data_IF_395187330080
#
_entry.id   IF_395187330080
#
_cell.length_a   1.000
_cell.length_b   1.000
_cell.length_c   1.000
_cell.angle_alpha   90.00
_cell.angle_beta   90.00
_cell.angle_gamma   90.00
#
_symmetry.space_group_name_H-M   'P 1'
#
loop_
_entity.id
_entity.type
_entity.pdbx_description
1 polymer ?
#
# COMPACT_ATOMS: atom_id res chain seq x y z
N UNK A 1 -35.72 -13.89 5.26
CA UNK A 1 -34.52 -14.98 4.17
C UNK A 1 -35.81 -15.79 3.77
N UNK A 2 -35.36 -15.87 2.14
CA UNK A 2 -36.08 -16.83 1.40
C UNK A 2 -35.19 -18.63 2.02
N UNK A 3 -36.17 -19.14 2.90
CA UNK A 3 -34.92 -20.33 3.60
C UNK A 3 -34.42 -21.16 2.25
N UNK A 4 -32.33 -21.29 2.50
CA UNK A 4 -31.94 -21.81 1.62
C UNK A 4 -31.66 -21.21 -0.33
N UNK A 5 -31.88 -19.99 0.31
CA UNK A 5 -31.81 -19.29 -1.37
C UNK A 5 -31.43 -18.17 -1.00
N UNK A 6 -31.09 -17.34 -0.36
CA UNK A 6 -30.73 -16.32 -0.06
C UNK A 6 -30.05 -15.37 1.29
N UNK A 7 -28.73 -15.30 1.25
CA UNK A 7 -27.70 -15.05 2.37
C UNK A 7 -26.86 -13.44 2.04
N UNK A 8 -27.26 -13.10 3.61
CA UNK A 8 -26.68 -11.67 3.98
C UNK A 8 -25.70 -11.85 4.63
N UNK A 9 -24.60 -11.07 4.06
CA UNK A 9 -23.47 -10.90 5.14
C UNK A 9 -22.70 -9.12 5.26
N UNK A 10 -22.22 -9.42 6.67
CA UNK A 10 -21.18 -8.33 6.89
C UNK A 10 -19.65 -8.38 7.14
N UNK A 11 -19.12 -7.66 6.35
CA UNK A 11 -17.81 -8.27 6.78
C UNK A 11 -16.47 -7.03 6.65
N UNK A 12 -15.67 -7.09 7.53
CA UNK A 12 -15.03 -5.86 7.84
C UNK A 12 -13.51 -6.55 7.23
N UNK A 13 -12.37 -5.89 6.12
CA UNK A 13 -11.16 -6.34 5.85
C UNK A 13 -10.45 -5.35 5.26
N UNK A 14 -8.92 -5.66 5.04
CA UNK A 14 -8.12 -4.58 4.67
C UNK A 14 -6.98 -5.28 3.81
N UNK A 15 -7.33 -5.10 2.46
CA UNK A 15 -7.21 -5.38 1.05
C UNK A 15 -6.05 -4.60 0.49
N UNK A 16 -5.80 -3.42 1.32
CA UNK A 16 -4.69 -2.78 0.81
C UNK A 16 -3.79 -2.22 2.02
N UNK A 17 -2.59 -2.30 2.53
CA UNK A 17 -2.28 -1.67 3.88
C UNK A 17 -0.54 -2.52 3.47
N UNK A 18 0.46 -1.33 4.21
CA UNK A 18 1.63 -1.51 3.88
C UNK A 18 2.37 -0.77 5.20
N UNK A 19 2.57 -1.47 6.10
CA UNK A 19 3.73 -0.18 6.99
C UNK A 19 4.99 -0.48 6.57
N UNK A 20 5.90 0.41 6.27
CA UNK A 20 7.21 0.53 6.22
C UNK A 20 7.70 1.54 7.25
N UNK A 21 9.17 1.26 7.49
CA UNK A 21 9.79 1.77 8.43
C UNK A 21 11.51 1.20 8.16
N UNK A 22 11.89 2.48 7.68
CA UNK A 22 13.38 2.08 7.98
C UNK A 22 14.37 3.36 8.53
N UNK A 23 15.50 2.82 8.95
CA UNK A 23 16.41 3.96 9.31
C UNK A 23 16.65 5.35 9.25
N UNK A 24 16.12 6.58 10.00
CA UNK A 24 16.15 7.69 10.12
C UNK A 24 17.37 8.21 9.08
N UNK A 25 17.96 7.69 9.00
CA UNK A 25 19.44 7.87 8.72
C UNK A 25 19.94 7.72 7.46
N UNK A 26 19.04 6.59 7.00
CA UNK A 26 19.43 5.76 5.94
C UNK A 26 19.48 6.61 4.38
N UNK A 27 20.41 6.20 3.42
CA UNK A 27 20.37 6.65 2.04
C UNK A 27 19.04 7.34 1.61
N UNK A 28 17.58 6.13 1.99
CA UNK A 28 16.32 6.16 1.92
C UNK A 28 15.55 7.38 2.55
N UNK A 29 15.99 8.29 3.07
CA UNK A 29 15.64 9.14 3.84
C UNK A 29 14.50 9.99 3.33
N UNK A 30 15.53 10.70 1.89
CA UNK A 30 14.67 11.63 1.27
C UNK A 30 13.63 11.00 0.64
N UNK A 31 13.67 10.03 0.52
CA UNK A 31 12.46 9.15 -0.05
C UNK A 31 11.46 8.91 1.02
N UNK A 32 11.69 8.08 2.14
CA UNK A 32 10.78 7.33 2.73
C UNK A 32 11.45 6.90 4.16
N UNK A 33 10.80 7.50 5.66
CA UNK A 33 11.74 6.96 6.62
C UNK A 33 10.40 6.15 7.12
N UNK A 34 9.32 6.65 6.95
CA UNK A 34 7.91 5.23 7.75
C UNK A 34 6.91 6.18 6.69
N UNK A 35 5.96 5.23 5.91
CA UNK A 35 5.13 4.91 5.93
C UNK A 35 3.67 4.07 6.70
N UNK A 36 2.76 4.04 6.36
CA UNK A 36 1.75 3.52 7.18
C UNK A 36 0.41 3.78 6.31
N UNK A 37 -0.08 3.16 5.17
CA UNK A 37 -0.87 3.27 4.48
C UNK A 37 -1.84 2.35 4.07
N UNK A 38 -3.41 2.20 4.93
CA UNK A 38 -4.37 1.53 4.88
C UNK A 38 -5.59 2.08 4.42
N UNK A 39 -6.42 0.87 3.43
CA UNK A 39 -7.86 1.39 3.00
C UNK A 39 -8.64 -0.59 3.63
N UNK A 40 -9.15 -0.06 4.25
CA UNK A 40 -10.14 -0.84 4.91
C UNK A 40 -11.46 -0.96 4.30
N UNK A 41 -12.10 -1.98 4.46
CA UNK A 41 -13.00 -2.12 3.78
C UNK A 41 -14.38 -2.60 4.29
N UNK A 42 -15.35 -2.02 5.03
CA UNK A 42 -16.66 -2.54 5.76
C UNK A 42 -17.59 -2.82 4.53
N UNK A 43 -17.85 -3.96 4.70
CA UNK A 43 -18.98 -4.47 3.15
C UNK A 43 -20.12 -5.19 3.79
N UNK A 44 -21.21 -4.91 2.82
CA UNK A 44 -22.28 -5.22 3.41
C UNK A 44 -22.96 -6.22 2.07
N UNK A 45 -23.10 -7.23 2.61
CA UNK A 45 -23.19 -8.36 0.79
C UNK A 45 -24.58 -9.27 0.80
N UNK A 46 -25.08 -9.57 -0.26
CA UNK A 46 -26.48 -10.53 -0.42
C UNK A 46 -25.81 -11.04 -1.32
N UNK A 47 -26.28 -12.90 -1.31
CA UNK A 47 -26.25 -13.91 -2.18
C UNK A 47 -27.78 -14.46 -2.04
N UNK A 48 -27.63 -14.91 -3.66
CA UNK A 48 -28.97 -15.37 -3.90
C UNK A 48 -28.34 -16.73 -5.09
N UNK A 49 -29.14 -18.10 -4.49
CA UNK A 49 -28.81 -19.17 -5.52
C UNK A 49 -30.13 -19.11 -5.89
N UNK A 50 -29.87 -19.17 -7.34
CA UNK A 50 -30.77 -18.93 -8.80
C UNK A 50 -31.31 -20.55 -9.35
N UNK A 51 -30.19 -21.24 -9.21
CA UNK A 51 -30.41 -22.65 -9.16
C UNK A 51 -29.63 -22.96 -8.63
N UNK A 52 -29.71 -24.81 -8.40
CA UNK A 52 -29.12 -25.57 -7.38
C UNK A 52 -27.21 -25.25 -7.57
N UNK A 53 -27.24 -25.15 -9.04
CA UNK A 53 -25.93 -25.16 -9.48
C UNK A 53 -25.24 -23.28 -9.65
N UNK A 54 -25.84 -22.76 -9.55
CA UNK A 54 -25.66 -21.19 -9.83
C UNK A 54 -25.95 -20.51 -8.58
N UNK A 55 -25.10 -20.01 -8.03
CA UNK A 55 -25.61 -18.46 -7.47
C UNK A 55 -24.51 -17.66 -7.98
N UNK A 56 -25.28 -16.08 -7.47
CA UNK A 56 -24.86 -14.64 -7.89
C UNK A 56 -24.63 -14.00 -6.21
N UNK A 57 -23.81 -13.20 -6.26
CA UNK A 57 -23.49 -12.45 -5.11
C UNK A 57 -23.50 -10.79 -5.51
N UNK A 58 -23.28 -10.12 -4.60
CA UNK A 58 -23.04 -8.82 -5.48
C UNK A 58 -22.95 -8.16 -3.17
N UNK A 59 -22.06 -7.43 -3.26
CA UNK A 59 -21.45 -6.25 -2.43
C UNK A 59 -21.20 -4.89 -2.29
N UNK A 60 -21.63 -3.70 -1.51
CA UNK A 60 -21.04 -2.81 -1.39
C UNK A 60 -20.22 -2.97 -0.36
N UNK A 61 -18.89 -1.88 -0.35
CA UNK A 61 -17.80 -1.18 0.22
C UNK A 61 -17.82 -0.20 0.71
N UNK A 62 -17.63 0.09 1.94
CA UNK A 62 -17.09 1.49 2.27
C UNK A 62 -15.72 1.19 2.82
N UNK A 63 -15.10 2.47 2.53
CA UNK A 63 -13.71 2.54 2.45
C UNK A 63 -13.24 3.61 3.38
N UNK A 64 -12.56 2.73 4.21
CA UNK A 64 -11.60 3.71 5.27
C UNK A 64 -10.54 3.85 5.40
N UNK A 65 -9.87 4.72 4.58
CA UNK A 65 -8.37 4.90 4.32
C UNK A 65 -8.17 5.99 5.82
N UNK A 66 -6.52 5.40 6.27
CA UNK A 66 -5.87 6.11 6.81
C UNK A 66 -3.75 6.42 6.63
N UNK A 67 -3.70 7.03 6.62
CA UNK A 67 -2.17 7.67 6.21
C UNK A 67 -1.77 8.15 7.06
N UNK A 68 -0.13 7.50 7.34
CA UNK A 68 1.01 8.33 7.87
C UNK A 68 2.14 8.24 7.13
N UNK A 69 3.29 9.88 6.91
CA UNK A 69 4.11 9.43 5.87
C UNK A 69 5.28 10.53 6.85
N UNK A 70 6.64 10.03 6.73
CA UNK A 70 7.58 10.97 7.21
C UNK A 70 9.03 10.45 6.22
N UNK A 71 9.47 11.66 5.66
CA UNK A 71 10.95 11.68 5.17
C UNK A 71 11.71 12.80 5.77
N UNK A 72 12.78 13.00 4.73
CA UNK A 72 13.88 14.25 4.63
C UNK A 72 12.45 15.14 3.57
N UNK A 73 12.70 16.14 3.35
CA UNK A 73 12.48 16.97 2.23
C UNK A 73 13.67 17.54 1.95
N UNK A 74 14.72 17.77 1.14
CA UNK A 74 15.49 18.08 0.30
C UNK A 74 15.36 19.54 -0.09
N UNK A 75 15.83 20.42 0.86
CA UNK A 75 15.82 21.70 -0.03
C UNK A 75 16.88 22.13 -1.06
N UNK A 76 18.02 20.90 -1.20
CA UNK A 76 19.22 21.35 -2.03
C UNK A 76 18.91 21.22 -3.27
N UNK A 77 17.26 20.76 -4.00
CA UNK A 77 17.19 20.44 -5.04
C UNK A 77 16.46 22.12 -5.10
N UNK A 78 16.41 22.69 -4.19
CA UNK A 78 15.59 24.34 -4.74
C UNK A 78 16.38 25.00 -5.42
N UNK A 79 16.72 25.25 -6.67
CA UNK A 79 17.36 25.73 -7.48
C UNK A 79 18.35 27.07 -6.85
N UNK A 80 17.05 28.02 -6.32
CA UNK A 80 16.95 29.50 -5.34
C UNK A 80 18.15 29.43 -4.33
N UNK A 81 18.07 28.37 -3.59
CA UNK A 81 19.11 28.05 -2.97
C UNK A 81 20.74 27.92 -3.32
N UNK A 82 20.59 28.05 -4.36
CA UNK A 82 21.79 28.06 -5.05
C UNK A 82 22.76 28.84 -5.92
N UNK A 83 23.72 29.20 -6.57
CA UNK A 83 24.22 29.67 -7.77
C UNK A 83 23.71 29.55 -9.19
N UNK A 84 22.90 28.32 -9.02
CA UNK A 84 22.54 27.60 -10.57
C UNK A 84 23.42 26.42 -10.90
N UNK A 85 24.54 26.30 -9.99
CA UNK A 85 25.13 25.62 -9.93
C UNK A 85 25.63 23.99 -9.38
N UNK A 86 24.60 24.27 -8.50
CA UNK A 86 24.17 23.20 -7.22
C UNK A 86 25.43 23.29 -6.28
N UNK A 87 26.20 24.60 -6.39
CA UNK A 87 26.90 25.18 -4.79
C UNK A 87 26.42 25.50 -3.40
N UNK A 88 25.65 24.98 -3.31
CA UNK A 88 25.09 25.04 -1.89
C UNK A 88 26.25 24.19 -1.00
N UNK A 89 26.86 24.66 -0.67
CA UNK A 89 28.07 23.84 0.18
C UNK A 89 29.35 25.35 0.09
N UNK A 90 29.25 25.89 -0.42
CA UNK A 90 30.38 26.81 -0.35
C UNK A 90 30.45 27.48 0.99
N UNK A 91 31.19 27.28 2.04
CA UNK A 91 30.83 28.10 3.28
C UNK A 91 30.75 29.39 2.94
N UNK A 92 29.57 30.22 3.93
CA UNK A 92 29.59 31.39 3.76
C UNK A 92 28.96 32.40 2.26
N UNK A 93 28.44 31.51 1.80
CA UNK A 93 27.70 31.93 0.25
C UNK A 93 26.21 32.98 0.30
N UNK A 94 25.64 32.34 1.73
CA UNK A 94 24.62 32.60 2.72
C UNK A 94 24.70 33.14 3.68
N UNK A 95 25.84 33.04 4.41
CA UNK A 95 25.84 32.85 5.63
C UNK A 95 26.30 32.08 6.88
N UNK A 96 26.90 32.52 8.19
CA UNK A 96 27.79 31.74 8.63
C UNK A 96 27.53 29.98 9.47
N UNK A 97 26.21 29.69 8.91
CA UNK A 97 25.11 28.84 9.36
C UNK A 97 24.95 27.86 8.03
N UNK A 98 25.16 28.38 6.93
CA UNK A 98 25.06 27.76 5.39
C UNK A 98 25.64 26.53 5.43
N UNK A 99 25.14 25.67 4.70
CA UNK A 99 25.45 24.01 4.31
C UNK A 99 27.00 23.91 3.82
N UNK A 100 27.91 23.08 4.39
CA UNK A 100 28.88 23.11 3.60
C UNK A 100 28.59 21.46 3.15
N UNK A 101 29.99 20.89 2.28
CA UNK A 101 29.57 19.84 1.86
C UNK A 101 28.89 18.58 2.44
N UNK A 102 30.22 18.61 4.14
CA UNK A 102 30.03 17.62 5.60
C UNK A 102 28.61 18.10 6.13
N UNK A 103 27.83 19.06 5.57
CA UNK A 103 26.54 19.29 6.89
C UNK A 103 25.23 19.51 5.82
N UNK A 104 25.46 19.53 4.56
CA UNK A 104 24.17 19.61 3.60
C UNK A 104 23.75 18.59 3.53
N UNK A 105 23.26 17.65 4.21
CA UNK A 105 21.89 16.59 4.16
C UNK A 105 21.50 17.23 6.13
N UNK A 106 21.97 17.37 6.72
CA UNK A 106 22.06 18.13 8.02
C UNK A 106 21.27 19.21 8.03
N UNK A 107 21.58 20.14 7.20
CA UNK A 107 20.92 21.56 7.34
C UNK A 107 19.68 21.40 5.78
N UNK A 108 19.98 20.86 4.78
CA UNK A 108 18.76 20.51 3.53
C UNK A 108 18.09 19.94 3.88
N UNK A 109 18.19 18.87 4.79
CA UNK A 109 17.49 17.84 4.76
C UNK A 109 16.41 17.93 5.77
N UNK A 110 15.33 18.38 5.34
CA UNK A 110 14.47 18.78 6.29
C UNK A 110 12.96 18.02 7.09
N UNK A 111 12.85 17.33 8.02
CA UNK A 111 12.44 16.30 8.29
C UNK A 111 10.40 16.65 8.32
N UNK A 112 9.93 16.25 7.09
CA UNK A 112 8.66 16.05 7.18
C UNK A 112 7.70 15.22 7.26
N UNK A 113 6.50 15.28 8.01
CA UNK A 113 5.74 14.36 8.18
C UNK A 113 4.18 14.59 7.88
N UNK A 114 3.31 13.56 7.24
CA UNK A 114 2.11 14.00 7.34
C UNK A 114 1.13 13.20 8.45
N UNK A 115 0.70 13.59 9.36
CA UNK A 115 0.13 12.94 10.33
C UNK A 115 -1.52 12.87 10.34
N UNK A 116 -1.96 11.88 10.83
CA UNK A 116 -3.37 11.30 10.83
C UNK A 116 -4.27 11.95 9.66
N UNK A 117 -4.15 11.25 8.33
CA UNK A 117 -4.78 11.45 6.80
C UNK A 117 -5.37 10.09 6.55
N UNK A 118 -6.54 11.09 6.53
CA UNK A 118 -8.07 10.30 6.84
C UNK A 118 -8.44 10.21 5.00
N UNK A 119 -9.04 9.25 4.71
CA UNK A 119 -9.97 9.02 3.24
C UNK A 119 -10.92 8.35 3.23
N UNK A 120 -12.14 8.49 2.77
CA UNK A 120 -13.48 7.96 2.62
C UNK A 120 -13.85 7.46 0.85
N UNK A 121 -14.26 6.36 0.93
CA UNK A 121 -14.58 5.54 -0.75
C UNK A 121 -15.63 5.09 -0.79
N UNK A 122 -16.24 5.07 -1.75
CA UNK A 122 -17.36 3.69 -1.92
C UNK A 122 -16.81 2.75 -3.01
N UNK A 123 -17.36 1.41 -3.22
CA UNK A 123 -16.99 0.32 -4.29
C UNK A 123 -18.00 -0.84 -3.91
N UNK A 124 -17.56 -1.22 -5.24
CA UNK A 124 -18.59 -2.80 -5.03
C UNK A 124 -18.30 -4.19 -5.69
N UNK A 125 -18.36 -4.98 -5.54
CA UNK A 125 -18.34 -6.52 -5.80
C UNK A 125 -19.57 -6.87 -6.50
N UNK A 126 -19.55 -8.01 -7.78
CA UNK A 126 -19.70 -8.90 -7.72
C UNK A 126 -19.40 -10.07 -8.37
N UNK A 127 -20.07 -11.36 -7.89
CA UNK A 127 -19.86 -12.60 -8.05
C UNK A 127 -20.72 -13.83 -8.79
N UNK A 128 -20.16 -14.74 -9.30
CA UNK A 128 -20.91 -15.99 -9.48
C UNK A 128 -19.89 -17.13 -9.22
N UNK A 129 -20.90 -17.71 -8.77
CA UNK A 129 -20.51 -19.22 -8.65
C UNK A 129 -21.13 -20.33 -9.31
N UNK A 130 -20.42 -21.61 -9.65
CA UNK A 130 -20.81 -22.37 -10.56
C UNK A 130 -20.49 -23.58 -10.02
N UNK A 131 -21.76 -24.27 -9.51
CA UNK A 131 -21.38 -25.95 -8.95
C UNK A 131 -21.67 -26.74 -9.72
N UNK A 132 -20.95 -27.28 -10.80
CA UNK A 132 -21.40 -28.12 -12.30
C UNK A 132 -21.28 -29.83 -11.68
N UNK A 133 -20.79 -29.93 -10.58
CA UNK A 133 -20.96 -31.27 -10.21
C UNK A 133 -20.91 -30.94 -8.64
N UNK A 134 -21.35 -31.83 -8.09
CA UNK A 134 -21.15 -32.07 -6.07
C UNK A 134 -19.75 -31.80 -5.55
N UNK A 135 -18.88 -32.25 -6.60
CA UNK A 135 -16.82 -32.24 -6.65
C UNK A 135 -16.45 -30.84 -7.18
N UNK A 136 -17.23 -30.52 -7.94
CA UNK A 136 -16.27 -29.06 -8.53
C UNK A 136 -16.99 -27.73 -8.03
N UNK A 137 -16.46 -26.56 -8.10
CA UNK A 137 -16.96 -25.29 -7.50
C UNK A 137 -15.81 -24.65 -8.57
N UNK A 138 -16.44 -23.41 -9.03
CA UNK A 138 -15.94 -22.50 -9.96
C UNK A 138 -16.86 -21.06 -9.64
N UNK A 139 -15.38 -20.05 -9.82
CA UNK A 139 -16.04 -18.77 -9.03
C UNK A 139 -15.93 -17.80 -9.73
N UNK A 140 -16.25 -16.75 -10.65
CA UNK A 140 -15.72 -15.37 -10.90
C UNK A 140 -16.20 -14.17 -9.87
N UNK A 141 -14.76 -13.40 -9.96
CA UNK A 141 -15.44 -12.29 -8.93
C UNK A 141 -15.13 -10.66 -9.92
N UNK A 142 -15.54 -9.85 -9.61
CA UNK A 142 -15.20 -8.32 -10.00
C UNK A 142 -15.30 -7.52 -8.90
N UNK A 143 -14.35 -6.82 -8.35
CA UNK A 143 -14.37 -5.46 -7.47
C UNK A 143 -13.44 -4.73 -8.20
N UNK A 144 -14.50 -3.73 -7.72
CA UNK A 144 -14.50 -2.42 -8.74
C UNK A 144 -13.17 -1.56 -7.96
N UNK A 145 -12.57 -0.55 -8.51
CA UNK A 145 -11.64 0.15 -7.74
C UNK A 145 -12.43 1.13 -7.31
N UNK A 146 -11.22 2.35 -6.49
CA UNK A 146 -12.33 3.72 -6.07
C UNK A 146 -11.35 4.99 -5.79
N UNK A 147 -11.35 5.83 -5.53
CA UNK A 147 -10.35 6.82 -5.62
C UNK A 147 -10.24 7.40 -4.18
N UNK A 148 -8.91 7.31 -4.16
CA UNK A 148 -9.02 7.66 -2.54
C UNK A 148 -8.21 8.99 -2.34
N UNK A 149 -8.80 9.77 -1.03
CA UNK A 149 -7.82 11.19 -0.92
C UNK A 149 -7.88 11.76 0.74
N UNK A 150 -6.90 11.02 0.73
CA UNK A 150 -6.21 11.12 2.42
C UNK A 150 -6.33 12.76 2.53
N UNK A 151 -6.85 12.94 3.27
CA UNK A 151 -6.48 14.54 3.92
C UNK A 151 -6.15 14.66 5.42
N UNK A 152 -5.25 15.23 5.64
CA UNK A 152 -4.35 15.42 7.39
C UNK A 152 -3.72 16.64 7.04
N UNK A 153 -2.79 16.73 7.96
CA UNK A 153 -2.25 17.73 8.38
C UNK A 153 -0.86 17.62 8.20
N UNK A 154 -0.03 18.14 7.52
CA UNK A 154 1.62 18.19 7.43
C UNK A 154 2.57 19.19 8.55
N UNK A 155 3.57 18.68 8.48
CA UNK A 155 4.65 19.45 9.71
C UNK A 155 6.13 19.42 9.23
N UNK A 156 6.90 20.53 8.90
CA UNK A 156 7.93 20.37 8.80
C UNK A 156 8.70 21.07 10.14
N UNK A 157 9.59 20.38 10.07
CA UNK A 157 10.56 20.87 10.72
C UNK A 157 12.16 22.05 10.00
N UNK A 158 11.57 23.65 10.27
CA UNK A 158 12.90 24.01 9.80
C UNK A 158 13.29 24.90 10.88
N UNK A 159 13.87 24.17 12.05
CA UNK A 159 14.60 24.49 12.84
C UNK A 159 15.87 24.44 13.01
N UNK A 160 16.27 25.71 11.80
CA UNK A 160 18.49 25.50 11.98
C UNK A 160 18.29 26.67 11.29
N UNK A 161 19.47 27.00 11.83
CA UNK A 161 19.73 28.60 12.07
C UNK A 161 20.24 29.04 10.21
N UNK A 162 20.63 27.94 9.46
CA UNK A 162 20.48 28.50 8.01
C UNK A 162 19.08 29.35 7.79
N UNK A 163 18.44 28.38 8.07
CA UNK A 163 16.71 29.08 7.77
C UNK A 163 16.52 29.97 8.72
N UNK A 164 16.61 29.76 9.91
CA UNK A 164 15.73 30.93 10.44
C UNK A 164 16.58 31.88 10.86
N UNK A 165 18.15 32.36 10.63
CA UNK A 165 18.53 33.09 11.01
C UNK A 165 19.47 33.48 9.52
N UNK A 166 20.15 32.91 8.61
CA UNK A 166 20.85 33.55 7.60
C UNK A 166 19.83 33.72 6.31
N UNK A 167 18.81 32.91 6.03
CA UNK A 167 18.00 33.29 4.63
C UNK A 167 17.15 34.21 5.47
N UNK A 168 16.51 34.42 6.60
CA UNK A 168 15.86 35.59 7.42
C UNK A 168 16.71 36.55 6.82
N UNK A 169 18.22 37.04 7.00
CA UNK A 169 18.69 38.17 7.04
C UNK A 169 18.94 38.55 5.20
N UNK A 170 18.42 37.61 4.02
CA UNK A 170 18.31 37.83 2.85
C UNK A 170 16.60 38.01 2.60
N UNK A 171 16.04 38.08 3.70
CA UNK A 171 14.57 38.27 3.41
C UNK A 171 13.66 37.20 3.57
N UNK A 172 13.88 35.61 2.80
CA UNK A 172 13.14 34.66 3.22
C UNK A 172 13.16 34.31 4.84
N UNK A 173 12.04 34.21 5.07
CA UNK A 173 11.82 33.92 6.43
C UNK A 173 10.84 32.63 6.60
N UNK A 174 11.51 31.80 6.99
CA UNK A 174 10.98 30.10 7.49
C UNK A 174 10.42 30.52 9.12
N UNK A 175 9.78 30.00 9.75
CA UNK A 175 8.95 29.69 10.98
C UNK A 175 9.34 27.87 11.16
N UNK A 176 10.13 28.09 12.50
CA UNK A 176 10.52 26.95 13.15
C UNK A 176 10.19 25.60 12.49
N UNK A 177 8.89 25.79 12.99
CA UNK A 177 8.26 24.76 12.69
C UNK A 177 6.96 25.50 11.75
N UNK A 178 6.97 24.35 10.07
CA UNK A 178 5.67 25.01 9.58
C UNK A 178 4.45 24.10 8.97
N UNK A 179 3.72 24.20 9.48
CA UNK A 179 2.57 23.61 9.60
C UNK A 179 1.75 23.79 8.65
N UNK A 180 0.50 23.07 7.93
CA UNK A 180 -0.20 23.07 7.29
C UNK A 180 -1.26 22.13 7.18
N UNK A 181 -2.13 21.87 5.95
CA UNK A 181 -2.89 20.91 4.87
C UNK A 181 -2.27 19.95 3.75
N UNK A 182 -2.40 18.55 3.85
CA UNK A 182 -1.97 18.10 2.90
C UNK A 182 -2.96 16.98 2.61
N UNK A 183 -2.85 16.45 1.14
CA UNK A 183 -3.80 15.46 0.73
C UNK A 183 -2.50 14.42 -0.29
N UNK A 184 -2.81 13.26 0.06
CA UNK A 184 -1.79 12.32 -0.58
C UNK A 184 -3.39 11.83 -1.33
N UNK A 185 -3.52 11.41 -3.39
CA UNK A 185 -4.56 11.24 -3.93
C UNK A 185 -3.62 9.85 -4.59
N UNK A 186 -4.70 8.67 -4.79
CA UNK A 186 -4.31 8.20 -5.95
C UNK A 186 -5.73 7.16 -5.81
N UNK A 187 -5.49 5.78 -6.91
CA UNK A 187 -6.70 4.72 -7.27
C UNK A 187 -6.00 3.82 -6.40
N UNK A 188 -7.11 3.20 -5.63
CA UNK A 188 -7.25 1.45 -5.96
C UNK A 188 -7.70 1.02 -7.23
N UNK A 189 -7.11 -0.41 -7.10
CA UNK A 189 -7.13 -0.86 -8.97
C UNK A 189 -8.69 -1.82 -8.97
N UNK A 190 -8.92 -1.97 -9.71
CA UNK A 190 -9.61 -2.82 -10.33
C UNK A 190 -8.81 -4.23 -10.29
N UNK A 191 -9.91 -5.19 -9.98
CA UNK A 191 -9.53 -6.90 -10.24
C UNK A 191 -10.70 -7.56 -10.59
N UNK A 192 -10.28 -8.37 -11.35
CA UNK A 192 -11.31 -9.82 -11.71
C UNK A 192 -10.42 -11.60 -11.22
N UNK A 193 -11.12 -11.88 -10.39
CA UNK A 193 -10.46 -13.53 -10.10
C UNK A 193 -11.36 -14.35 -10.41
N UNK A 194 -10.67 -15.35 -11.32
CA UNK A 194 -11.39 -16.57 -11.46
C UNK A 194 -11.10 -17.81 -10.22
N UNK A 195 -11.81 -18.74 -9.75
CA UNK A 195 -11.46 -19.54 -8.64
C UNK A 195 -11.78 -20.87 -9.30
N UNK A 196 -11.41 -21.58 -8.46
CA UNK A 196 -12.05 -23.42 -8.79
C UNK A 196 -11.23 -24.07 -7.80
N UNK A 197 -12.76 -25.04 -7.64
CA UNK A 197 -12.19 -25.94 -6.07
C UNK A 197 -12.30 -27.56 -6.43
N UNK A 198 -12.20 -28.21 -6.25
CA UNK A 198 -12.38 -29.80 -6.70
C UNK A 198 -12.26 -30.61 -5.43
N UNK A 199 -13.31 -31.54 -5.12
CA UNK A 199 -13.03 -32.21 -4.45
C UNK A 199 -12.66 -33.85 -4.71
N UNK A 200 -11.69 -34.18 -4.81
CA UNK A 200 -11.07 -35.53 -4.86
C UNK A 200 -11.92 -36.59 -4.23
N UNK A 201 -12.19 -36.70 -3.16
CA UNK A 201 -12.29 -37.74 -2.27
C UNK A 201 -12.86 -36.39 -0.67
N UNK A 202 -13.40 -37.63 -0.15
CA UNK A 202 -13.87 -36.80 1.61
C UNK A 202 -12.47 -36.16 2.34
N UNK A 203 -11.41 -37.01 2.25
CA UNK A 203 -9.97 -36.34 2.84
C UNK A 203 -9.47 -35.18 1.97
N UNK A 204 -9.98 -35.10 0.26
CA UNK A 204 -8.85 -34.04 -0.64
C UNK A 204 -9.54 -33.42 -0.90
N UNK A 205 -9.40 -32.21 -1.35
CA UNK A 205 -9.43 -31.02 -1.86
C UNK A 205 -8.09 -30.22 -2.17
N UNK A 206 -8.08 -29.59 -3.08
CA UNK A 206 -7.28 -28.88 -4.14
C UNK A 206 -8.49 -27.39 -4.09
N UNK A 207 -7.54 -26.77 -4.59
CA UNK A 207 -8.19 -25.41 -4.77
C UNK A 207 -7.38 -24.27 -5.24
N UNK A 208 -7.59 -23.54 -6.28
CA UNK A 208 -6.54 -22.66 -6.89
C UNK A 208 -7.61 -21.33 -7.80
N UNK A 209 -6.92 -20.08 -7.54
CA UNK A 209 -7.23 -18.98 -8.40
C UNK A 209 -6.36 -18.20 -9.25
N UNK A 210 -7.10 -17.64 -10.39
CA UNK A 210 -6.24 -16.17 -10.96
C UNK A 210 -6.95 -15.11 -10.77
N UNK A 211 -5.87 -14.63 -10.54
CA UNK A 211 -6.42 -12.83 -10.54
C UNK A 211 -5.50 -12.02 -11.00
N UNK A 212 -6.54 -10.85 -12.34
CA UNK A 212 -5.92 -10.07 -12.64
C UNK A 212 -6.25 -8.52 -11.75
N UNK A 213 -5.23 -7.60 -12.05
CA UNK A 213 -5.47 -6.55 -11.15
C UNK A 213 -4.62 -5.54 -12.39
N UNK A 214 -5.55 -4.81 -12.28
CA UNK A 214 -5.42 -3.13 -13.12
C UNK A 214 -4.94 -2.26 -12.74
N UNK A 215 -3.69 -2.32 -12.12
CA UNK A 215 -2.62 -1.59 -11.40
C UNK A 215 -2.26 -0.35 -12.38
N UNK A 216 -2.12 -0.54 -13.69
CA UNK A 216 -2.34 0.45 -14.97
C UNK A 216 -3.12 1.36 -14.48
N UNK A 217 -3.82 1.77 -13.21
CA UNK A 217 -5.50 2.75 -13.18
C UNK A 217 -4.61 3.83 -11.83
N UNK A 218 -3.58 3.29 -11.49
CA UNK A 218 -2.72 3.66 -10.67
C UNK A 218 -1.31 4.82 -11.30
N UNK A 219 -1.84 5.54 -12.17
CA UNK A 219 -1.03 6.46 -13.08
C UNK A 219 -0.14 7.33 -11.91
N UNK A 220 -0.64 8.16 -10.83
CA UNK A 220 0.58 8.69 -10.01
C UNK A 220 -0.25 8.65 -8.80
N UNK A 221 0.65 8.83 -7.40
CA UNK A 221 0.57 9.60 -6.38
C UNK A 221 0.26 10.98 -6.24
N UNK A 222 -0.28 11.67 -6.33
CA UNK A 222 -0.37 13.30 -6.68
C UNK A 222 -0.23 13.84 -4.41
N UNK A 223 0.57 14.33 -4.04
CA UNK A 223 0.97 14.87 -2.69
C UNK A 223 0.24 16.55 -3.38
N UNK A 224 -0.38 17.31 -2.50
CA UNK A 224 -0.44 18.79 -2.17
C UNK A 224 -0.47 19.04 -1.21
N UNK A 225 0.62 20.25 -0.45
CA UNK A 225 0.48 20.61 0.89
C UNK A 225 0.24 21.78 0.78
N UNK A 226 -0.44 23.06 1.33
CA UNK A 226 -1.07 24.32 1.83
C UNK A 226 -0.64 24.74 3.21
N UNK A 227 0.00 25.83 3.40
CA UNK A 227 0.37 26.46 4.21
C UNK A 227 0.92 28.05 3.68
N UNK A 228 -0.10 29.07 4.42
CA UNK A 228 1.06 30.39 4.32
C UNK A 228 2.27 30.40 4.51
N UNK A 229 2.43 29.33 5.55
CA UNK A 229 4.53 29.76 6.04
C UNK A 229 4.80 28.91 5.20
N UNK A 230 4.78 28.06 3.95
CA UNK A 230 5.45 27.91 2.90
C UNK A 230 5.62 29.19 2.08
N UNK A 231 4.73 30.16 1.92
CA UNK A 231 5.19 31.24 0.55
C UNK A 231 6.45 31.82 0.93
N UNK A 232 6.90 31.93 -0.18
CA UNK A 232 8.18 32.58 -0.15
C UNK A 232 7.90 33.56 -1.46
N UNK A 233 7.26 35.04 -1.38
CA UNK A 233 6.97 35.66 -2.90
C UNK A 233 8.14 35.73 -2.97
N UNK A 234 9.35 36.55 -2.96
CA UNK A 234 10.49 36.73 -3.62
C UNK A 234 10.97 35.71 -4.13
N UNK A 235 11.13 34.53 -3.76
CA UNK A 235 10.99 33.36 -4.46
C UNK A 235 10.32 32.82 -5.52
N UNK A 236 8.79 33.69 -5.96
CA UNK A 236 7.86 33.16 -6.55
C UNK A 236 7.44 31.59 -5.98
N UNK A 237 7.71 31.24 -5.08
CA UNK A 237 7.08 29.47 -4.08
C UNK A 237 5.74 30.37 -3.58
N UNK A 238 4.56 29.39 -3.63
CA UNK A 238 3.60 29.54 -3.51
C UNK A 238 3.19 28.98 -2.12
N UNK A 239 1.65 29.33 -1.52
CA UNK A 239 1.44 28.82 -0.22
C UNK A 239 1.11 27.52 -0.43
N UNK A 240 1.03 26.68 -1.71
CA UNK A 240 0.28 25.45 -2.30
C UNK A 240 1.14 25.03 -3.03
N UNK A 241 2.05 23.95 -3.14
CA UNK A 241 2.71 22.96 -3.52
C UNK A 241 2.05 21.66 -4.01
N UNK A 242 2.10 21.31 -5.65
CA UNK A 242 1.39 20.05 -5.53
C UNK A 242 2.60 19.34 -6.31
N UNK A 243 2.75 18.16 -5.84
CA UNK A 243 3.70 16.98 -6.69
C UNK A 243 2.80 15.84 -7.11
N UNK A 244 3.61 15.69 -8.18
CA UNK A 244 2.58 14.36 -8.89
C UNK A 244 3.90 13.17 -8.90
N UNK A 245 3.45 12.45 -8.15
CA UNK A 245 4.96 11.60 -8.64
C UNK A 245 4.58 10.15 -9.17
N UNK A 246 4.88 9.83 -10.71
CA UNK A 246 4.32 9.00 -11.88
C UNK A 246 4.79 7.61 -10.85
N UNK A 247 3.72 6.65 -10.98
CA UNK A 247 4.06 5.00 -11.10
C UNK A 247 4.38 4.43 -12.05
N UNK A 248 3.45 4.62 -13.01
CA UNK A 248 3.62 4.18 -14.35
C UNK A 248 3.36 2.46 -14.28
N UNK A 249 2.27 2.43 -13.53
CA UNK A 249 2.44 0.90 -12.79
C UNK A 249 1.64 -0.51 -13.92
N UNK A 250 2.19 -1.75 -13.97
CA UNK A 250 1.50 -2.19 -14.82
C UNK A 250 0.74 -3.35 -14.40
N UNK A 251 -0.19 -4.01 -14.98
CA UNK A 251 -1.56 -5.12 -14.56
C UNK A 251 -0.56 -6.12 -13.96
N UNK A 252 -1.20 -6.56 -12.99
CA UNK A 252 -0.06 -7.86 -12.76
C UNK A 252 -1.61 -9.10 -12.56
N UNK A 253 -1.00 -10.13 -12.47
CA UNK A 253 -1.52 -11.22 -12.69
C UNK A 253 -0.80 -12.37 -10.94
N UNK A 254 -1.78 -12.61 -10.24
CA UNK A 254 -1.61 -13.65 -9.37
C UNK A 254 -2.08 -15.01 -9.59
N UNK A 255 -1.17 -15.84 -9.54
CA UNK A 255 -1.76 -17.28 -9.45
C UNK A 255 -1.59 -18.03 -7.80
N UNK A 256 -2.43 -18.85 -7.84
CA UNK A 256 -2.46 -19.93 -6.51
C UNK A 256 -2.90 -20.75 -6.26
N UNK A 257 -2.25 -21.93 -5.88
CA UNK A 257 -3.46 -23.11 -5.57
C UNK A 257 -3.03 -23.39 -3.94
N UNK A 258 -3.81 -24.46 -3.87
CA UNK A 258 -3.60 -24.58 -2.32
C UNK A 258 -4.28 -26.21 -1.88
N UNK A 259 -3.49 -27.01 -1.79
CA UNK A 259 -4.27 -28.52 -1.04
C UNK A 259 -4.62 -28.65 0.34
N UNK A 260 -6.10 -29.04 0.72
CA UNK A 260 -6.49 -29.27 1.90
C UNK A 260 -6.27 -30.82 1.84
N UNK A 261 -5.70 -31.53 2.95
CA UNK A 261 -6.02 -32.67 3.72
C UNK A 261 -6.80 -32.91 4.93
N UNK A 262 -7.67 -33.67 5.12
CA UNK A 262 -8.60 -34.57 6.03
C UNK A 262 -8.09 -35.38 6.58
N UNK A 263 -7.11 -35.91 7.51
CA UNK A 263 -6.86 -36.95 7.67
C UNK A 263 -7.77 -37.66 8.52
N UNK A 264 -9.10 -36.83 9.11
CA UNK A 264 -9.63 -37.52 10.39
C UNK A 264 -10.73 -36.14 10.39
N UNK A 265 -11.91 -36.50 11.09
CA UNK A 265 -12.73 -35.38 10.53
C UNK A 265 -12.68 -34.49 11.44
N UNK A 266 -11.75 -34.20 12.73
CA UNK A 266 -11.59 -33.19 13.25
C UNK A 266 -10.01 -32.53 12.97
N UNK A 267 -9.64 -32.97 12.01
CA UNK A 267 -8.39 -32.65 11.81
C UNK A 267 -8.20 -31.92 9.85
N UNK A 268 -7.77 -30.87 10.06
CA UNK A 268 -7.75 -30.31 9.23
C UNK A 268 -5.83 -29.77 8.37
N UNK A 269 -5.65 -29.85 7.14
CA UNK A 269 -4.16 -29.33 6.67
C UNK A 269 -4.26 -28.99 5.63
N UNK A 270 -3.60 -27.62 5.59
CA UNK A 270 -3.40 -27.05 4.31
C UNK A 270 -2.03 -26.48 3.66
N UNK A 271 -1.53 -26.55 2.62
CA UNK A 271 -0.54 -26.12 1.96
C UNK A 271 -0.82 -25.29 1.18
N UNK A 272 -0.18 -24.49 0.84
CA UNK A 272 -0.50 -23.24 -0.12
C UNK A 272 0.96 -22.98 -1.23
N UNK A 273 0.63 -22.85 -2.27
CA UNK A 273 1.43 -22.22 -3.58
C UNK A 273 1.00 -21.04 -4.30
N UNK A 274 1.80 -20.34 -4.39
CA UNK A 274 1.28 -18.97 -5.74
C UNK A 274 2.93 -18.10 -5.84
N UNK A 275 2.65 -17.47 -7.22
CA UNK A 275 3.24 -16.35 -8.09
C UNK A 275 2.40 -14.78 -8.16
N UNK A 276 3.10 -13.92 -7.96
CA UNK A 276 2.73 -12.68 -8.05
C UNK A 276 3.38 -12.01 -8.79
N UNK A 277 2.90 -11.23 -10.36
CA UNK A 277 4.13 -10.37 -10.88
C UNK A 277 3.93 -9.08 -10.45
N UNK A 278 4.75 -8.49 -10.75
CA UNK A 278 5.43 -7.23 -10.54
C UNK A 278 4.57 -5.83 -10.56
N UNK A 279 4.00 -4.73 -10.39
CA UNK A 279 3.33 -4.08 -10.79
C UNK A 279 4.10 -2.68 -10.93
N UNK A 280 5.50 -2.63 -10.48
CA UNK A 280 6.02 -1.13 -10.85
C UNK A 280 7.19 -1.41 -11.41
N UNK A 281 7.19 -0.84 -12.89
CA UNK A 281 8.63 -1.01 -13.84
C UNK A 281 9.50 -0.28 -13.07
N UNK A 282 11.17 -0.69 -13.60
CA UNK A 282 11.96 0.23 -12.76
C UNK A 282 11.95 1.47 -12.83
N UNK A 283 11.77 1.79 -14.16
CA UNK A 283 11.53 3.64 -13.80
C UNK A 283 10.98 4.08 -12.78
N UNK A 284 9.99 3.93 -12.05
CA UNK A 284 9.05 4.03 -10.96
C UNK A 284 9.31 3.71 -9.80
N UNK A 285 9.78 2.43 -10.01
CA UNK A 285 10.07 1.47 -8.42
C UNK A 285 11.14 2.53 -7.52
N UNK A 286 10.99 2.74 -6.72
CA UNK A 286 11.81 3.30 -5.12
C UNK A 286 11.12 2.86 -4.06
N UNK A 287 11.92 3.48 -2.53
CA UNK A 287 11.94 2.61 -1.76
C UNK A 287 10.68 3.22 -1.01
N UNK A 288 9.49 3.92 -1.49
CA UNK A 288 8.18 4.01 -1.03
C UNK A 288 7.24 2.82 -1.16
N UNK A 289 7.77 2.37 -2.57
CA UNK A 289 6.60 1.18 -3.53
C UNK A 289 7.55 0.17 -3.57
N UNK A 290 8.73 -0.41 -3.01
CA UNK A 290 9.23 -1.64 -3.31
C UNK A 290 8.47 -2.75 -3.63
N UNK A 291 8.48 -3.12 -4.78
CA UNK A 291 7.87 -4.27 -5.56
C UNK A 291 8.92 -5.22 -6.51
N UNK A 292 8.47 -6.44 -6.56
CA UNK A 292 9.40 -7.21 -7.69
C UNK A 292 8.15 -8.85 -7.64
N UNK A 293 8.32 -9.32 -8.67
CA UNK A 293 7.78 -10.78 -8.60
C UNK A 293 7.94 -11.25 -7.76
N UNK A 294 6.92 -12.01 -6.91
CA UNK A 294 7.12 -12.48 -5.83
C UNK A 294 6.34 -14.44 -5.63
N UNK A 295 7.09 -15.09 -4.79
CA UNK A 295 6.58 -16.67 -4.62
C UNK A 295 6.14 -16.45 -3.10
N UNK A 296 4.97 -17.54 -2.98
CA UNK A 296 4.18 -17.44 -1.95
C UNK A 296 3.86 -19.16 -1.53
N UNK A 297 4.29 -18.53 -0.08
CA UNK A 297 4.07 -20.28 -0.05
C UNK A 297 3.12 -20.31 1.53
N UNK A 298 2.35 -21.15 2.03
CA UNK A 298 1.67 -20.84 2.92
C UNK A 298 1.55 -22.56 3.83
N UNK A 299 1.23 -23.08 5.11
CA UNK A 299 0.99 -23.98 5.86
C UNK A 299 -0.08 -23.28 6.95
N UNK A 300 -1.00 -24.40 6.82
CA UNK A 300 -2.41 -24.57 7.77
C UNK A 300 -3.34 -25.79 8.13
N UNK A 301 -3.90 -25.11 9.27
CA UNK A 301 -4.06 -26.31 10.11
C UNK A 301 -5.49 -25.79 10.33
N UNK A 302 -6.95 -26.84 10.85
CA UNK A 302 -8.03 -26.60 11.49
C UNK A 302 -8.20 -27.93 12.50
N UNK A 303 -8.05 -27.30 13.44
CA UNK A 303 -9.26 -28.21 14.62
C UNK A 303 -10.73 -28.20 14.94
N UNK A 304 -11.19 -29.12 14.79
CA UNK A 304 -12.44 -29.45 15.68
C UNK A 304 -12.87 -29.44 16.62
N UNK A 305 -12.86 -28.74 17.68
CA UNK A 305 -12.88 -28.87 19.26
C UNK A 305 -14.13 -29.43 19.71
N UNK A 306 -15.43 -29.32 19.21
CA UNK A 306 -16.52 -29.59 18.92
C UNK A 306 -17.73 -29.41 17.78
N UNK A 307 -18.77 -29.93 18.06
CA UNK A 307 -19.44 -29.89 16.84
C UNK A 307 -19.70 -28.34 16.39
N UNK A 308 -19.65 -27.53 17.95
CA UNK A 308 -19.81 -25.93 17.59
C UNK A 308 -18.64 -25.05 17.09
N UNK A 309 -17.23 -25.41 17.71
CA UNK A 309 -16.08 -24.59 18.06
C UNK A 309 -15.16 -25.57 17.18
N UNK A 310 -14.72 -24.69 16.21
CA UNK A 310 -13.67 -24.90 15.54
C UNK A 310 -12.46 -24.06 15.65
N UNK A 311 -11.11 -24.07 15.50
CA UNK A 311 -9.77 -23.41 15.26
C UNK A 311 -9.15 -24.07 14.33
N UNK A 312 -8.78 -22.45 13.79
CA UNK A 312 -8.05 -22.39 12.47
C UNK A 312 -6.47 -21.78 13.11
N UNK A 313 -5.53 -22.06 12.37
CA UNK A 313 -4.29 -21.13 12.29
C UNK A 313 -3.34 -21.16 11.00
N UNK A 314 -2.82 -20.43 10.56
CA UNK A 314 -2.29 -20.61 9.32
C UNK A 314 -1.06 -19.47 9.17
N UNK A 315 0.10 -19.92 8.40
CA UNK A 315 0.90 -18.97 8.38
C UNK A 315 1.32 -18.82 6.93
N UNK A 316 1.77 -17.66 6.47
CA UNK A 316 1.82 -17.69 5.32
C UNK A 316 3.32 -16.43 5.01
N UNK A 317 3.87 -17.25 3.65
CA UNK A 317 5.16 -16.25 3.84
C UNK A 317 5.63 -15.83 1.70
N UNK A 318 5.94 -14.32 1.94
CA UNK A 318 6.02 -14.20 0.45
C UNK A 318 7.30 -13.44 0.08
N UNK A 319 7.91 -13.81 -0.87
CA UNK A 319 9.20 -13.32 -0.72
C UNK A 319 9.50 -12.54 -2.27
N UNK A 320 9.62 -11.72 -2.17
CA UNK A 320 10.15 -10.72 -3.62
C UNK A 320 11.36 -11.72 -4.24
N UNK A 321 11.27 -12.21 -5.69
CA UNK A 321 12.61 -12.44 -5.86
C UNK A 321 13.47 -11.26 -6.22
N UNK A 322 14.86 -11.33 -6.04
CA UNK A 322 15.62 -10.46 -5.58
C UNK A 322 15.78 -9.65 -7.55
N UNK A 323 15.67 -8.48 -7.57
CA UNK A 323 15.48 -7.38 -8.65
C UNK A 323 16.83 -6.18 -8.00
N UNK A 324 17.31 -6.24 -9.28
CA UNK A 324 18.12 -5.11 -9.54
C UNK A 324 17.95 -3.98 -10.24
N UNK A 325 17.73 -2.70 -9.53
CA UNK A 325 17.34 -1.53 -10.43
C UNK A 325 18.20 -0.70 -10.97
N UNK A 326 19.05 -0.19 -12.05
CA UNK A 326 19.56 0.68 -12.59
C UNK A 326 19.47 1.98 -13.53
N UNK A 327 18.11 1.32 -13.18
CA UNK A 327 17.29 2.61 -14.73
C UNK A 327 16.32 3.49 -14.21
N UNK A 328 15.84 3.95 -12.94
CA UNK A 328 15.10 4.49 -11.96
C UNK A 328 15.25 5.97 -12.45
N UNK A 329 13.80 6.60 -12.53
CA UNK A 329 13.83 7.94 -12.99
C UNK A 329 14.30 8.95 -11.75
N UNK A 330 14.54 8.23 -10.54
CA UNK A 330 14.77 8.45 -9.39
C UNK A 330 15.74 8.16 -8.77
N UNK A 331 17.11 8.63 -9.06
CA UNK A 331 18.29 7.77 -8.25
C UNK A 331 18.59 6.79 -7.35
N UNK A 332 18.12 7.58 -6.31
CA UNK A 332 17.70 6.61 -5.15
C UNK A 332 16.99 5.81 -5.03
N UNK A 333 16.05 5.17 -6.43
CA UNK A 333 15.50 4.01 -6.34
C UNK A 333 16.15 3.23 -6.65
N UNK A 334 17.23 3.62 -7.33
CA UNK A 334 18.57 2.57 -7.94
C UNK A 334 19.24 1.78 -6.57
N UNK A 335 19.17 -0.18 -6.89
CA UNK A 335 19.71 -0.69 -6.14
C UNK A 335 18.89 -2.24 -6.09
N UNK A 336 19.35 -3.25 -5.12
CA UNK A 336 18.89 -4.13 -4.96
C UNK A 336 17.45 -4.31 -4.22
N UNK A 337 16.66 -5.09 -4.44
CA UNK A 337 15.53 -4.78 -3.66
C UNK A 337 15.45 -6.56 -3.77
N UNK A 338 14.92 -6.93 -1.91
CA UNK A 338 14.77 -7.87 -1.41
C UNK A 338 13.58 -7.83 -0.57
N UNK A 339 12.70 -8.37 -0.30
CA UNK A 339 11.72 -8.28 0.46
C UNK A 339 10.98 -9.43 0.88
N UNK A 340 11.12 -9.65 2.45
CA UNK A 340 10.55 -10.96 2.94
C UNK A 340 9.08 -10.87 4.05
N UNK A 341 7.89 -10.94 3.45
CA UNK A 341 7.15 -10.97 4.13
C UNK A 341 6.49 -12.11 5.04
N UNK A 342 6.39 -12.26 6.01
CA UNK A 342 5.23 -13.67 6.80
C UNK A 342 4.33 -13.13 7.42
N UNK A 343 3.04 -13.67 7.69
CA UNK A 343 1.93 -13.70 8.27
C UNK A 343 1.27 -14.64 8.81
N UNK A 344 1.36 -14.81 10.20
CA UNK A 344 0.39 -15.56 10.97
C UNK A 344 -0.74 -15.45 11.20
N UNK A 345 -1.80 -16.04 11.45
CA UNK A 345 -3.10 -15.65 11.62
C UNK A 345 -4.06 -16.87 12.59
N UNK A 346 -4.65 -16.16 13.21
CA UNK A 346 -5.63 -17.56 13.90
C UNK A 346 -7.03 -17.36 13.24
N UNK A 347 -7.96 -18.19 13.62
CA UNK A 347 -9.76 -17.79 13.20
C UNK A 347 -10.14 -18.64 14.64
N UNK A 348 -10.96 -18.29 15.03
CA UNK A 348 -12.47 -18.99 15.74
C UNK A 348 -13.56 -19.52 14.70
N UNK A 349 -14.51 -20.27 14.72
CA UNK A 349 -15.35 -20.29 13.90
C UNK A 349 -16.60 -20.91 15.08
N UNK A 350 -17.47 -20.16 15.70
CA UNK A 350 -18.38 -20.81 16.45
C UNK A 350 -19.61 -20.38 15.43
N UNK A 351 -20.62 -21.72 15.16
CA UNK A 351 -21.73 -22.48 15.18
C UNK A 351 -22.69 -22.35 16.20
N UNK A 352 -24.19 -21.72 16.29
CA UNK A 352 -24.91 -21.06 16.76
C UNK A 352 -26.47 -22.24 16.29
#
# INVERSE_FOLDING_TARGET
>A
PIKNRLVFGVGVYVPYGAPLKFDKNGPQALQLQQAFIVASHVTASAAVRLHDIISLGAGVSYVLGFAELAKLQDFGSVQEFGDGLNKLGQANDFGPNAPTDVRELDTLGRPIALKKAFSHGVTFNVGVTVNPTPKLSLALTYQHGTKMNYRGKFAIDMNDPFFTQDLAAQGLKFKPLVTGDASLRFNLPKRITLGASYDFNPKWRVDGFFQYVRYSEVDAFTVTTKSPDLAQPALGIRDTLTVKLPRQWKDTVWVEASARFRPTERLLLSATLGYQSSASPDKTVDTASPDGNRLIGGVGGGFNVSERVALYADARFQGILPRTVTSSDNDLGNGQYKLFLATIAGHLKVRF
#
